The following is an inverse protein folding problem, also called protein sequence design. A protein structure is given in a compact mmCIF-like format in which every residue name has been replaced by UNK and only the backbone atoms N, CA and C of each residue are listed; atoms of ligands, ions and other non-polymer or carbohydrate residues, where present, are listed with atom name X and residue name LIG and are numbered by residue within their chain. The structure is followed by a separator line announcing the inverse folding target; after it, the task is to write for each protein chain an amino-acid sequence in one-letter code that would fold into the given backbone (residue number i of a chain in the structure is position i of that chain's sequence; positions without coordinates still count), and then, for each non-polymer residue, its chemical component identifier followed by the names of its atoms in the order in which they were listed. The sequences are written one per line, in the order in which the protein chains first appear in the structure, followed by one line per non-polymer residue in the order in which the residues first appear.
data_IF_330067088866
#
_entry.id   IF_330067088866
#
_cell.length_a   1.000
_cell.length_b   1.000
_cell.length_c   1.000
_cell.angle_alpha   90.00
_cell.angle_beta   90.00
_cell.angle_gamma   90.00
#
_symmetry.space_group_name_H-M   'P 1'
#
loop_
_entity.id
_entity.type
_entity.pdbx_description
1 polymer ?
#
# COMPACT_ATOMS: atom_id res chain seq x y z
N UNK A 1 2.45 -3.83 10.59
CA UNK A 1 1.24 -3.62 11.38
C UNK A 1 0.93 -2.32 11.53
N UNK A 2 -0.44 -2.08 11.76
CA UNK A 2 -0.77 -0.43 11.92
C UNK A 2 -1.37 -0.38 12.99
N UNK A 3 -1.37 0.65 14.10
CA UNK A 3 -2.38 1.22 15.53
C UNK A 3 -3.43 1.49 14.28
N UNK A 4 -4.60 1.03 14.88
CA UNK A 4 -5.85 1.36 14.56
C UNK A 4 -6.23 2.35 15.62
N UNK A 5 -6.55 4.16 15.00
CA UNK A 5 -6.83 5.14 15.69
C UNK A 5 -8.35 5.51 15.44
N UNK A 6 -9.35 5.72 16.47
CA UNK A 6 -10.59 5.83 16.73
C UNK A 6 -10.99 6.71 15.85
N UNK A 7 -10.51 7.31 15.27
CA UNK A 7 -10.94 8.79 14.21
C UNK A 7 -10.80 8.67 13.02
N UNK A 8 -10.26 7.69 12.08
CA UNK A 8 -10.46 7.24 10.67
C UNK A 8 -9.48 6.47 10.53
N UNK A 9 -9.68 5.17 10.09
CA UNK A 9 -9.19 4.04 9.62
C UNK A 9 -8.43 4.32 8.15
N UNK A 10 -9.06 4.96 7.64
CA UNK A 10 -8.97 5.28 6.13
C UNK A 10 -7.35 6.59 5.90
N UNK A 11 -7.12 7.67 6.79
CA UNK A 11 -5.69 8.17 6.91
C UNK A 11 -5.11 7.51 7.43
N UNK A 12 -5.01 6.65 8.60
CA UNK A 12 -4.03 5.37 8.82
C UNK A 12 -3.38 4.70 7.78
N UNK A 13 -4.20 3.93 6.84
CA UNK A 13 -4.37 3.46 6.25
C UNK A 13 -3.44 3.85 4.49
N UNK A 14 -3.85 5.04 4.40
CA UNK A 14 -3.57 6.29 3.17
C UNK A 14 -1.90 6.41 3.68
N UNK A 15 -1.70 6.65 4.55
CA UNK A 15 -0.13 7.10 5.62
C UNK A 15 0.35 6.11 5.12
N UNK A 16 0.24 4.46 5.94
CA UNK A 16 0.88 3.51 5.58
C UNK A 16 1.41 3.30 4.25
N UNK A 17 0.42 3.67 2.80
CA UNK A 17 0.67 2.74 1.41
C UNK A 17 1.49 4.00 0.79
N UNK A 18 2.01 5.24 1.68
CA UNK A 18 2.51 6.40 1.14
C UNK A 18 4.16 5.90 1.82
N UNK A 19 4.13 5.39 2.97
CA UNK A 19 5.07 5.33 3.69
C UNK A 19 5.56 3.64 3.12
N UNK A 20 5.01 2.96 2.60
CA UNK A 20 5.47 2.06 2.18
C UNK A 20 5.94 2.10 0.21
N UNK A 21 5.04 3.55 -0.08
CA UNK A 21 6.05 3.46 -1.71
C UNK A 21 7.13 4.53 -1.44
N UNK A 22 7.31 5.14 -0.28
CA UNK A 22 8.46 6.43 0.02
C UNK A 22 9.81 4.91 0.35
N UNK A 23 9.32 4.05 1.11
CA UNK A 23 10.58 2.99 0.97
C UNK A 23 10.88 1.89 -0.10
N UNK A 24 9.95 2.27 -0.84
CA UNK A 24 10.53 1.53 -2.22
C UNK A 24 11.06 2.39 -3.24
N UNK A 25 10.59 3.43 -3.00
CA UNK A 25 11.34 4.74 -3.97
C UNK A 25 12.99 4.86 -2.83
N UNK A 26 12.98 4.97 -1.98
CA UNK A 26 14.34 4.85 -1.26
C UNK A 26 15.08 3.43 -1.46
N UNK A 27 14.94 2.65 -2.62
CA UNK A 27 16.09 1.28 -2.41
C UNK A 27 15.61 0.55 -1.03
N UNK A 28 14.90 0.77 -0.33
CA UNK A 28 14.81 0.37 0.79
C UNK A 28 13.50 -1.15 1.36
N UNK A 29 13.51 -1.73 0.52
CA UNK A 29 12.17 -2.63 0.16
C UNK A 29 12.28 -3.51 1.12
N UNK A 30 13.35 -3.86 2.33
CA UNK A 30 13.18 -4.65 3.54
C UNK A 30 12.59 -4.15 4.62
N UNK A 31 12.16 -2.63 4.50
CA UNK A 31 11.23 -1.87 5.40
C UNK A 31 9.83 -1.52 4.72
N UNK A 32 9.35 -1.61 3.82
CA UNK A 32 8.39 -1.47 3.10
C UNK A 32 7.89 -3.70 3.30
N UNK A 33 8.35 -4.59 3.18
CA UNK A 33 8.49 -5.50 3.29
C UNK A 33 8.07 -5.70 4.72
N UNK A 34 9.08 -5.03 5.82
CA UNK A 34 8.25 -5.70 7.13
C UNK A 34 7.14 -5.03 7.95
N UNK A 35 6.42 -3.79 7.11
CA UNK A 35 5.02 -3.26 7.16
C UNK A 35 3.93 -4.60 6.88
N UNK A 36 4.35 -5.10 5.70
CA UNK A 36 3.36 -6.38 5.22
C UNK A 36 3.36 -7.63 6.61
N UNK A 37 2.30 -8.23 6.58
CA UNK A 37 2.18 -9.51 7.53
C UNK A 37 2.17 -10.78 5.98
N UNK A 38 3.33 -10.90 6.26
CA UNK A 38 3.58 -12.32 5.29
C UNK A 38 3.30 -13.53 5.94
N UNK A 39 2.22 -13.99 6.63
CA UNK A 39 1.34 -14.99 7.46
C UNK A 39 0.81 -16.08 6.06
N UNK A 40 -0.17 -15.30 5.01
CA UNK A 40 -0.66 -15.65 3.89
C UNK A 40 0.47 -16.00 2.73
N UNK A 41 1.43 -14.85 2.53
CA UNK A 41 2.07 -14.66 1.12
C UNK A 41 3.16 -14.31 1.46
N UNK A 42 4.61 -14.48 0.97
CA UNK A 42 5.70 -14.18 1.39
C UNK A 42 6.22 -13.11 0.05
N UNK A 43 6.04 -12.17 0.19
CA UNK A 43 6.22 -10.86 -0.67
C UNK A 43 7.91 -11.26 -0.70
N UNK A 44 8.48 -11.26 -1.82
CA UNK A 44 9.84 -11.01 -2.35
C UNK A 44 10.15 -9.87 -3.13
N UNK A 45 10.79 -9.20 -2.89
CA UNK A 45 11.77 -7.71 -3.43
C UNK A 45 10.86 -7.92 -5.36
N UNK A 46 11.90 -8.88 -5.78
CA UNK A 46 11.64 -9.51 -7.08
C UNK A 46 9.72 -9.40 -7.32
N UNK A 47 8.99 -10.09 -6.88
CA UNK A 47 7.51 -10.18 -6.69
C UNK A 47 6.89 -8.84 -6.74
N UNK A 48 7.22 -8.49 -5.77
CA UNK A 48 6.67 -6.30 -5.47
C UNK A 48 7.14 -5.96 -6.47
N UNK A 49 8.55 -5.86 -6.95
CA UNK A 49 8.49 -4.92 -8.09
C UNK A 49 7.90 -4.71 -9.43
N UNK A 50 7.66 -6.35 -10.01
CA UNK A 50 7.00 -6.95 -10.95
C UNK A 50 5.76 -6.55 -10.57
N UNK A 51 5.00 -6.71 -9.85
CA UNK A 51 3.15 -6.29 -9.60
C UNK A 51 3.57 -4.97 -9.77
N UNK A 52 4.26 -3.58 -9.13
CA UNK A 52 4.71 -2.86 -9.49
C UNK A 52 5.05 -2.17 -10.76
N UNK A 53 5.36 -2.73 -11.65
CA UNK A 53 6.30 -2.69 -13.07
C UNK A 53 4.52 -2.38 -13.97
N UNK A 54 4.19 -3.75 -13.44
CA UNK A 54 2.53 -3.85 -14.02
C UNK A 54 1.32 -2.59 -14.59
N UNK A 55 1.95 -1.94 -13.13
CA UNK A 55 0.84 -0.65 -13.09
C UNK A 55 1.64 0.68 -13.79
N UNK A 56 3.36 0.40 -13.69
CA UNK A 56 4.03 2.01 -13.93
C UNK A 56 4.19 1.73 -15.33
N UNK A 57 4.53 0.39 -16.08
CA UNK A 57 5.29 0.38 -16.93
C UNK A 57 6.31 0.20 -17.01
N UNK A 58 7.53 0.98 -17.85
CA UNK A 58 8.54 1.67 -17.36
C UNK A 58 9.02 2.25 -16.55
N UNK A 59 8.51 3.16 -16.04
CA UNK A 59 8.78 4.58 -15.54
C UNK A 59 8.98 3.91 -13.79
N UNK A 60 9.83 4.55 -12.93
CA UNK A 60 10.37 3.86 -11.83
C UNK A 60 8.98 4.82 -10.55
N UNK A 61 9.15 4.17 -9.66
CA UNK A 61 8.77 4.54 -8.34
C UNK A 61 9.03 5.58 -7.67
N UNK A 62 8.56 6.77 -7.31
CA UNK A 62 9.11 7.57 -6.83
C UNK A 62 8.62 8.14 -5.80
N UNK A 63 9.78 9.27 -4.71
CA UNK A 63 8.50 9.42 -3.36
C UNK A 63 7.34 10.02 -3.55
N UNK A 64 6.18 9.73 -3.04
CA UNK A 64 4.92 10.62 -2.86
C UNK A 64 4.61 11.80 -2.87
N UNK A 65 6.11 12.03 -2.03
CA UNK A 65 6.11 13.65 -1.24
C UNK A 65 6.92 14.63 -2.72
N UNK A 66 6.85 13.93 -3.83
CA UNK A 66 7.33 14.79 -5.07
C UNK A 66 6.27 14.90 -5.71
N UNK A 67 4.99 14.62 -5.26
CA UNK A 67 3.54 14.57 -6.25
C UNK A 67 2.86 15.36 -5.57
N UNK A 68 2.49 16.67 -6.51
CA UNK A 68 1.51 17.91 -5.74
C UNK A 68 0.00 17.34 -5.54
N UNK A 69 -0.39 16.43 -6.34
CA UNK A 69 -1.48 15.64 -6.92
C UNK A 69 -2.14 14.87 -6.04
N UNK A 70 -3.45 14.53 -5.82
CA UNK A 70 -3.82 13.63 -5.03
C UNK A 70 -3.21 12.08 -5.70
N UNK A 71 -3.46 11.32 -5.03
CA UNK A 71 -3.42 9.97 -4.94
C UNK A 71 -4.52 9.33 -5.33
N UNK A 72 -5.74 9.97 -5.13
CA UNK A 72 -7.11 9.45 -5.30
C UNK A 72 -7.73 8.54 -4.70
N UNK A 73 -6.95 7.85 -3.43
CA UNK A 73 -7.33 6.49 -2.56
C UNK A 73 -8.82 5.92 -2.54
N UNK A 74 -9.26 4.75 -3.06
CA UNK A 74 -10.34 3.92 -2.48
C UNK A 74 -10.46 3.32 -1.68
N UNK A 75 -11.23 3.12 -0.69
CA UNK A 75 -11.61 2.56 0.46
C UNK A 75 -13.01 2.06 0.74
N UNK A 76 -12.78 0.52 0.79
CA UNK A 76 -14.21 -0.33 0.81
C UNK A 76 -14.05 -1.22 1.83
N UNK A 77 -15.11 -0.82 2.55
CA UNK A 77 -14.86 -2.31 3.84
C UNK A 77 -15.57 -3.48 3.01
N UNK A 78 -14.85 -4.22 3.09
CA UNK A 78 -15.30 -6.08 2.43
C UNK A 78 -16.25 -6.74 3.13
N UNK A 79 -15.46 -6.97 4.33
CA UNK A 79 -16.48 -7.54 5.19
C UNK A 79 -15.69 -6.86 6.22
N UNK A 80 -16.80 -7.42 7.82
CA UNK A 80 -16.40 -6.37 9.05
C UNK A 80 -14.87 -6.71 9.80
N UNK A 81 -14.66 -5.55 9.88
CA UNK A 81 -13.05 -5.52 10.21
C UNK A 81 -12.51 -5.40 9.10
N UNK A 82 -12.41 -5.91 8.10
CA UNK A 82 -11.49 -6.18 6.69
C UNK A 82 -11.61 -5.16 5.78
N UNK A 83 -11.01 -4.58 5.33
CA UNK A 83 -10.75 -3.22 4.36
C UNK A 83 -10.18 -3.67 3.24
N UNK A 84 -10.45 -2.94 2.06
CA UNK A 84 -9.46 -2.75 0.65
C UNK A 84 -9.04 -1.36 0.39
N UNK A 85 -7.65 -0.72 0.72
CA UNK A 85 -7.46 0.22 0.00
C UNK A 85 -7.07 -0.04 -1.12
N UNK A 86 -7.42 0.71 -2.33
CA UNK A 86 -6.92 0.97 -3.68
C UNK A 86 -6.30 1.67 -3.83
N UNK A 87 -4.96 2.40 -4.23
CA UNK A 87 -4.06 3.58 -4.32
C UNK A 87 -3.19 3.27 -5.23
N UNK A 88 -3.34 4.48 -6.00
CA UNK A 88 -2.38 4.50 -7.25
C UNK A 88 -0.93 4.90 -6.90
N UNK A 89 -0.03 4.00 -7.75
CA UNK A 89 1.56 3.93 -7.84
C UNK A 89 1.85 5.34 -8.01
N UNK A 90 2.94 5.99 -7.12
CA UNK A 90 3.38 7.14 -7.60
C UNK A 90 4.70 6.72 -8.78
N UNK A 91 4.74 7.28 -9.88
CA UNK A 91 5.34 7.56 -10.61
C UNK A 91 6.42 8.57 -10.96
N UNK A 92 7.15 8.58 -11.78
CA UNK A 92 8.30 9.80 -11.81
C UNK A 92 7.49 11.22 -11.80
N UNK A 93 6.49 11.52 -12.14
CA UNK A 93 5.65 12.73 -12.57
C UNK A 93 4.29 12.71 -11.75
N UNK A 94 3.96 11.90 -12.04
CA UNK A 94 2.65 11.98 -11.94
C UNK A 94 1.84 10.18 -10.67
N UNK A 95 1.14 10.11 -10.35
CA UNK A 95 0.29 8.94 -9.93
C UNK A 95 -0.33 8.12 -11.46
N UNK A 96 0.20 6.86 -11.27
CA UNK A 96 -0.36 5.67 -12.38
C UNK A 96 -1.82 6.16 -12.62
N UNK A 97 -1.69 5.71 -13.76
CA UNK A 97 -3.75 5.49 -13.75
C UNK A 97 -4.71 4.19 -13.22
N UNK A 98 -3.46 3.02 -12.98
CA UNK A 98 -3.83 1.82 -12.21
C UNK A 98 -3.60 1.50 -11.24
N UNK A 99 -4.14 1.46 -10.15
CA UNK A 99 -3.97 1.05 -8.63
C UNK A 99 -3.31 -0.45 -8.35
N UNK A 100 -2.46 -0.08 -7.04
CA UNK A 100 -2.98 -1.63 -6.08
C UNK A 100 -3.24 -1.41 -5.38
N UNK A 101 -3.92 -2.91 -4.43
CA UNK A 101 -4.46 -3.25 -3.45
C UNK A 101 -3.62 -3.60 -2.30
N UNK A 102 -4.52 -2.94 -1.04
CA UNK A 102 -3.96 -3.12 -0.05
C UNK A 102 -4.99 -4.40 0.40
N UNK A 103 -5.06 -5.39 1.12
CA UNK A 103 -6.00 -5.63 2.21
C UNK A 103 -5.76 -5.65 3.83
N UNK A 104 -6.53 -4.58 4.67
CA UNK A 104 -6.38 -4.54 5.98
C UNK A 104 -7.42 -5.00 6.67
N UNK A 105 -6.81 -5.76 7.70
CA UNK A 105 -7.51 -7.12 8.54
C UNK A 105 -7.05 -6.84 10.16
N UNK A 106 -8.58 -6.07 10.82
CA UNK A 106 -8.73 -6.14 11.74
C UNK A 106 -7.90 -7.04 13.00
N UNK A 107 -7.07 -6.92 13.87
CA UNK A 107 -6.42 -8.41 14.55
C UNK A 107 -7.84 -8.17 15.98
N UNK A 108 -8.65 -8.81 16.22
CA UNK A 108 -9.87 -9.13 17.14
C UNK A 108 -8.99 -8.82 18.91
N UNK A 109 -9.61 -7.92 19.32
CA UNK A 109 -9.03 -7.23 20.99
C UNK A 109 -7.63 -6.57 20.89
N UNK A 110 -6.77 -6.14 19.68
CA UNK A 110 -5.53 -5.32 19.99
C UNK A 110 -5.73 -3.98 19.35
N UNK A 111 -6.88 -3.73 18.81
CA UNK A 111 -7.02 -2.42 17.95
C UNK A 111 -5.96 -2.28 16.69
N UNK A 112 -5.42 -3.18 16.79
CA UNK A 112 -4.35 -3.52 15.26
C UNK A 112 -4.33 -3.96 13.95
N UNK A 113 -4.33 -3.49 12.79
CA UNK A 113 -4.44 -3.97 11.51
C UNK A 113 -3.46 -4.73 10.66
N UNK A 114 -3.32 -5.97 10.62
CA UNK A 114 -2.66 -7.06 9.54
C UNK A 114 -2.85 -6.28 8.04
N UNK A 115 -1.68 -6.13 7.42
CA UNK A 115 -2.18 -5.52 6.30
C UNK A 115 -1.17 -6.41 4.96
N UNK A 116 -2.09 -6.67 4.39
CA UNK A 116 -0.95 -7.84 3.07
C UNK A 116 -1.35 -7.13 1.73
N UNK A 117 -0.35 -7.29 0.93
CA UNK A 117 -0.24 -6.28 -0.86
C UNK A 117 -0.98 -7.32 -1.16
N UNK A 118 -1.79 -7.44 -2.13
CA UNK A 118 -3.04 -7.70 -3.34
C UNK A 118 -2.15 -7.55 -4.65
N UNK A 119 -1.36 -6.91 -4.74
CA UNK A 119 -1.19 -6.76 -6.13
C UNK A 119 -1.54 -5.49 -7.04
N UNK A 120 -1.45 -5.44 -8.30
CA UNK A 120 -2.11 -4.79 -9.42
C UNK A 120 -3.58 -4.98 -9.62
N UNK A 121 -4.18 -3.84 -9.35
CA UNK A 121 -5.73 -3.93 -9.71
C UNK A 121 -5.90 -3.91 -11.20
N UNK A 122 -7.03 -4.04 -12.10
CA UNK A 122 -7.53 -4.08 -13.32
C UNK A 122 -8.06 -2.82 -13.11
#
# INVERSE_FOLDING_TARGET
MIPGTGFSPEKVFIGFAREFFEHLASEKPASALSGLDMTGHRWTKARLESEIRTVLGDDKVCSPKMLTRSACPELTEVSTGVYQLNHRVPGSKRWSQRSVAFRLTQKPGTGCFRVEFLGAVT
#
